data_IF_470027936121
#
_entry.id   IF_470027936121
#
_cell.length_a   1.000
_cell.length_b   1.000
_cell.length_c   1.000
_cell.angle_alpha   90.00
_cell.angle_beta   90.00
_cell.angle_gamma   90.00
#
_symmetry.space_group_name_H-M   'P 1'
#
loop_
_entity.id
_entity.type
_entity.pdbx_description
1 polymer ?
#
# COMPACT_ATOMS: atom_id res chain seq x y z
N UNK A 1 -15.39 -17.29 -3.12
CA UNK A 1 -16.12 -16.62 -1.87
C UNK A 1 -15.43 -15.38 -1.33
N UNK A 2 -16.37 -14.26 -1.81
CA UNK A 2 -15.92 -12.93 -0.97
C UNK A 2 -16.61 -12.87 0.37
N UNK A 3 -15.77 -12.25 1.58
CA UNK A 3 -16.49 -11.60 2.42
C UNK A 3 -17.84 -10.83 2.22
N UNK A 4 -18.92 -11.34 2.86
CA UNK A 4 -19.97 -10.26 2.57
C UNK A 4 -19.61 -8.90 3.28
N UNK A 5 -20.52 -7.65 2.31
CA UNK A 5 -20.44 -6.43 2.59
C UNK A 5 -21.17 -6.33 3.17
N UNK A 6 -20.90 -5.44 4.43
CA UNK A 6 -21.60 -4.36 5.58
C UNK A 6 -21.98 -3.11 4.65
N UNK A 7 -23.76 -3.14 4.08
CA UNK A 7 -23.67 -1.62 3.40
C UNK A 7 -23.84 -0.53 4.45
N UNK A 8 -24.08 -0.76 5.79
CA UNK A 8 -24.79 0.38 6.34
C UNK A 8 -23.41 0.94 7.03
N UNK A 9 -22.50 0.19 7.50
CA UNK A 9 -21.18 0.70 7.90
C UNK A 9 -19.97 0.86 6.60
N UNK A 10 -20.29 0.42 5.65
CA UNK A 10 -19.42 0.57 4.18
C UNK A 10 -18.77 1.80 4.11
N UNK A 11 -19.63 2.86 3.86
CA UNK A 11 -18.98 4.04 3.80
C UNK A 11 -17.77 4.51 4.81
N UNK A 12 -17.99 4.23 5.89
CA UNK A 12 -17.54 4.69 6.89
C UNK A 12 -16.02 3.80 6.90
N UNK A 13 -16.39 2.33 6.48
CA UNK A 13 -15.09 1.41 6.72
C UNK A 13 -14.19 1.64 5.37
N UNK A 14 -14.78 2.13 4.24
CA UNK A 14 -14.27 2.49 2.90
C UNK A 14 -13.12 3.79 3.26
N UNK A 15 -13.70 5.19 3.71
CA UNK A 15 -13.10 5.97 3.83
C UNK A 15 -11.99 6.08 5.07
N UNK A 16 -11.92 5.05 5.99
CA UNK A 16 -11.03 4.62 6.90
C UNK A 16 -9.43 4.27 6.03
N UNK A 17 -10.45 2.54 5.56
CA UNK A 17 -9.14 2.53 5.07
C UNK A 17 -8.42 2.75 3.64
N UNK A 18 -9.07 3.63 2.77
CA UNK A 18 -8.80 4.79 1.87
C UNK A 18 -7.22 5.69 2.33
N UNK A 19 -7.71 6.39 3.85
CA UNK A 19 -6.75 7.36 4.11
C UNK A 19 -5.61 5.98 4.55
N UNK A 20 -5.49 4.52 5.12
CA UNK A 20 -4.55 3.80 5.65
C UNK A 20 -3.70 3.79 3.95
N UNK A 21 -4.42 3.27 3.09
CA UNK A 21 -3.54 3.14 1.47
C UNK A 21 -2.97 4.71 1.19
N UNK A 22 -3.12 5.86 1.22
CA UNK A 22 -2.93 6.87 0.63
C UNK A 22 -1.70 7.02 1.90
N UNK A 23 -1.35 6.91 3.07
CA UNK A 23 -0.66 6.71 3.71
C UNK A 23 0.53 5.60 3.65
N UNK A 24 -0.09 5.04 3.31
CA UNK A 24 1.04 3.61 3.09
C UNK A 24 1.91 3.91 1.39
N UNK A 25 0.84 4.43 0.25
CA UNK A 25 1.25 5.05 -0.64
C UNK A 25 2.35 5.73 -0.76
N UNK A 26 1.97 6.63 0.20
CA UNK A 26 3.29 7.81 0.74
C UNK A 26 4.29 7.74 1.00
N UNK A 27 4.14 6.73 2.17
CA UNK A 27 5.40 6.29 2.74
C UNK A 27 6.34 5.37 2.14
N UNK A 28 5.94 4.19 1.03
CA UNK A 28 6.32 3.54 -0.09
C UNK A 28 7.28 4.68 -1.07
N UNK A 29 6.50 5.81 -1.51
CA UNK A 29 7.58 6.85 -2.51
C UNK A 29 8.95 7.58 -1.33
N UNK A 30 8.50 7.76 -0.08
CA UNK A 30 9.33 8.61 0.54
C UNK A 30 10.16 7.69 0.61
N UNK A 31 9.97 6.31 0.93
CA UNK A 31 11.17 5.15 1.38
C UNK A 31 12.27 5.45 0.12
N UNK A 32 11.25 5.04 -1.14
CA UNK A 32 12.12 4.94 -2.94
C UNK A 32 13.26 6.38 -2.72
N UNK A 33 12.47 7.44 -2.20
CA UNK A 33 13.05 8.63 -3.03
C UNK A 33 14.02 8.85 -1.63
N UNK A 34 14.23 8.28 -0.34
CA UNK A 34 15.35 8.67 0.52
C UNK A 34 16.46 7.35 0.15
N UNK A 35 16.59 6.76 -1.09
CA UNK A 35 17.60 6.16 -1.64
C UNK A 35 18.49 5.23 -0.49
N UNK A 36 17.96 4.90 0.83
CA UNK A 36 18.85 4.36 2.08
C UNK A 36 18.36 2.89 1.66
N UNK A 37 17.68 2.17 0.74
CA UNK A 37 16.65 0.91 0.82
C UNK A 37 15.44 0.89 1.26
N UNK A 38 15.12 0.22 0.67
CA UNK A 38 13.71 -0.55 0.85
C UNK A 38 13.24 -1.46 1.07
N UNK A 39 12.25 -1.78 1.55
CA UNK A 39 11.43 -3.50 1.52
C UNK A 39 11.70 -4.08 0.81
N UNK A 40 12.24 -5.75 0.49
CA UNK A 40 12.38 -6.14 -0.11
C UNK A 40 11.58 -6.47 -1.29
N UNK A 41 9.89 -5.87 -0.78
CA UNK A 41 9.13 -6.07 -1.99
C UNK A 41 8.94 -4.83 -2.69
N UNK A 42 9.37 -4.18 -2.65
CA UNK A 42 9.47 -2.66 -2.99
C UNK A 42 10.60 -3.09 -4.17
N UNK A 43 11.94 -3.14 -3.43
CA UNK A 43 12.82 -3.31 -4.40
C UNK A 43 12.24 -4.29 -5.56
N UNK A 44 11.69 -5.34 -5.22
CA UNK A 44 11.33 -5.95 -6.32
C UNK A 44 9.95 -5.37 -7.53
N UNK A 45 9.51 -4.76 -6.99
CA UNK A 45 8.58 -4.14 -8.07
C UNK A 45 9.36 -2.74 -8.22
N UNK A 46 10.53 -2.14 -7.49
CA UNK A 46 11.00 -1.17 -8.70
C UNK A 46 12.13 -1.60 -9.79
N UNK A 47 12.27 -2.67 -8.83
CA UNK A 47 13.17 -3.57 -10.19
C UNK A 47 12.65 -3.68 -11.54
N UNK A 48 11.35 -4.57 -11.38
CA UNK A 48 10.45 -4.64 -12.39
C UNK A 48 10.46 -3.91 -13.27
N UNK A 49 9.61 -2.87 -12.47
CA UNK A 49 9.02 -1.85 -13.47
C UNK A 49 10.08 -0.87 -14.17
N UNK A 50 11.19 -1.15 -13.80
CA UNK A 50 12.19 -0.53 -14.27
C UNK A 50 12.73 -1.42 -15.73
N UNK A 51 12.88 -2.51 -15.53
CA UNK A 51 12.88 -3.60 -16.34
C UNK A 51 11.90 -3.85 -16.93
N UNK A 52 10.24 -3.56 -17.36
CA UNK A 52 9.49 -3.41 -17.90
C UNK A 52 9.20 -1.98 -18.75
N UNK A 53 9.91 -1.28 -17.91
CA UNK A 53 9.84 0.08 -18.51
C UNK A 53 8.31 0.68 -18.13
N UNK A 54 7.89 0.60 -17.18
CA UNK A 54 6.48 1.15 -16.25
C UNK A 54 6.87 1.81 -15.56
N UNK A 55 5.85 2.51 -14.50
CA UNK A 55 5.74 3.13 -13.38
C UNK A 55 5.77 2.06 -11.96
N UNK A 56 6.72 2.53 -10.95
CA UNK A 56 6.29 1.55 -9.65
C UNK A 56 4.80 1.16 -9.23
N UNK A 57 4.26 2.33 -9.14
CA UNK A 57 2.67 1.91 -8.86
C UNK A 57 2.21 1.08 -9.36
N UNK A 58 2.44 1.16 -10.82
CA UNK A 58 1.45 -0.02 -12.29
C UNK A 58 2.02 -1.24 -11.70
N UNK A 59 3.56 -1.20 -11.32
CA UNK A 59 4.38 -2.35 -11.24
C UNK A 59 3.42 -3.34 -10.05
N UNK A 60 3.15 -2.53 -8.92
CA UNK A 60 2.23 -3.06 -7.42
C UNK A 60 0.93 -2.88 -7.92
N UNK A 61 0.21 -2.53 -8.86
CA UNK A 61 -1.05 -3.22 -9.20
C UNK A 61 -0.70 -4.72 -9.88
N UNK A 62 0.63 -4.33 -10.77
CA UNK A 62 0.11 -5.96 -11.31
C UNK A 62 0.37 -7.28 -10.59
N UNK A 63 1.23 -6.97 -9.88
CA UNK A 63 1.79 -7.87 -8.64
C UNK A 63 0.69 -8.05 -7.75
N UNK A 64 -0.30 -7.11 -7.37
CA UNK A 64 -1.28 -7.04 -6.21
C UNK A 64 -2.19 -8.42 -7.45
N UNK A 65 -2.37 -8.09 -8.78
CA UNK A 65 -3.50 -9.30 -9.70
C UNK A 65 -2.61 -10.32 -9.65
N UNK A 66 -1.36 -10.65 -9.62
CA UNK A 66 -0.60 -11.76 -9.55
C UNK A 66 -0.54 -12.91 -8.32
N UNK A 67 -0.21 -11.81 -7.75
CA UNK A 67 -0.88 -12.21 -5.67
C UNK A 67 -2.37 -12.97 -5.94
N UNK A 68 -3.07 -12.00 -6.10
CA UNK A 68 -4.67 -12.22 -5.97
C UNK A 68 -4.85 -13.53 -6.48
N UNK A 69 -4.40 -13.88 -7.88
CA UNK A 69 -4.80 -14.71 -8.53
C UNK A 69 -4.18 -16.09 -8.14
N UNK A 70 -2.81 -16.06 -7.05
CA UNK A 70 -2.41 -17.09 -6.75
C UNK A 70 -3.61 -17.27 -5.41
N UNK A 71 -3.77 -16.42 -4.68
CA UNK A 71 -4.96 -16.48 -3.78
C UNK A 71 -6.11 -17.17 -3.91
N UNK A 72 -6.98 -17.11 -5.23
CA UNK A 72 -7.69 -17.44 -5.61
C UNK A 72 -7.58 -18.76 -6.10
N UNK A 73 -6.27 -18.81 -6.56
CA UNK A 73 -6.30 -20.58 -6.53
C UNK A 73 -6.14 -21.56 -5.57
N UNK A 74 -5.51 -21.14 -4.74
CA UNK A 74 -5.48 -21.45 -2.88
C UNK A 74 -7.21 -21.21 -2.70
N UNK A 75 -8.04 -20.66 -3.22
CA UNK A 75 -9.53 -20.98 -2.45
C UNK A 75 -9.32 -20.21 -0.98
N UNK A 76 -8.51 -18.92 -1.10
CA UNK A 76 -8.64 -18.23 0.16
C UNK A 76 -9.81 -17.34 0.09
N UNK A 77 -10.01 -16.95 1.42
CA UNK A 77 -11.47 -15.70 1.23
C UNK A 77 -11.11 -14.67 1.15
N UNK A 78 -11.27 -13.87 -0.18
CA UNK A 78 -10.43 -12.47 -0.14
C UNK A 78 -12.06 -11.31 0.25
N UNK A 79 -10.85 -10.65 0.34
CA UNK A 79 -12.27 -9.49 1.30
C UNK A 79 -12.42 -8.67 -0.16
N UNK A 80 -13.32 -7.40 0.05
CA UNK A 80 -13.26 -6.31 -0.65
C UNK A 80 -12.28 -5.45 -0.92
N UNK A 81 -11.76 -5.60 0.78
CA UNK A 81 -10.68 -4.53 0.99
C UNK A 81 -9.19 -4.76 0.36
N UNK A 82 -9.20 -6.08 0.03
CA UNK A 82 -7.85 -6.89 -1.02
C UNK A 82 -7.72 -6.11 -2.02
N UNK A 83 -9.19 -6.03 -2.81
CA UNK A 83 -9.33 -5.00 -3.85
C UNK A 83 -8.91 -3.73 -4.15
N UNK A 84 -9.23 -3.25 -3.00
CA UNK A 84 -9.07 -1.98 -2.84
C UNK A 84 -8.08 -1.29 -2.83
N UNK A 85 -7.32 -2.44 -1.86
CA UNK A 85 -6.08 -2.25 -1.22
C UNK A 85 -4.84 -2.28 -2.85
N UNK A 86 -5.00 -3.11 -3.86
CA UNK A 86 -4.34 -3.58 -5.15
C UNK A 86 -5.04 -2.38 -5.96
N UNK A 87 -5.79 -1.86 -6.16
CA UNK A 87 -6.52 -0.85 -7.22
C UNK A 87 -5.60 0.44 -6.62
N UNK A 88 -5.72 0.92 -5.02
CA UNK A 88 -5.57 1.94 -4.37
C UNK A 88 -4.04 2.46 -4.57
N UNK A 89 -3.28 1.37 -3.82
CA UNK A 89 -1.91 2.00 -3.33
C UNK A 89 -1.32 2.41 -4.83
N UNK A 90 -1.12 1.73 -5.68
CA UNK A 90 0.04 2.09 -7.15
C UNK A 90 -0.44 3.87 -7.51
N UNK A 91 -1.56 3.91 -7.52
CA UNK A 91 -2.27 5.31 -7.73
C UNK A 91 -1.22 6.22 -7.18
N UNK A 92 -1.14 6.13 -5.67
CA UNK A 92 -0.59 6.92 -4.63
C UNK A 92 0.54 6.57 -4.59
N UNK A 93 1.34 5.59 -5.02
CA UNK A 93 2.88 5.60 -5.04
C UNK A 93 3.20 6.76 -6.55
N UNK A 94 2.28 6.40 -7.46
CA UNK A 94 2.75 6.97 -8.39
C UNK A 94 3.29 8.66 -8.19
N UNK A 95 1.78 9.23 -7.18
CA UNK A 95 1.19 10.39 -6.96
C UNK A 95 2.26 11.35 -6.46
N UNK A 96 2.44 10.16 -5.34
CA UNK A 96 3.80 10.51 -4.43
C UNK A 96 5.28 10.61 -4.91
N UNK A 97 5.64 9.89 -6.05
CA UNK A 97 6.44 10.02 -6.67
C UNK A 97 7.12 10.84 -7.57
N UNK A 98 5.43 11.21 -8.00
CA UNK A 98 5.91 12.62 -9.35
C UNK A 98 5.33 13.77 -8.18
N UNK A 99 5.63 13.65 -7.08
CA UNK A 99 5.40 15.05 -5.90
C UNK A 99 6.47 15.38 -5.32
N UNK A 100 7.80 13.88 -5.04
CA UNK A 100 8.39 13.90 -4.25
C UNK A 100 9.73 13.60 -5.51
N UNK A 101 10.63 14.86 -5.14
CA UNK A 101 12.19 15.03 -6.32
C UNK A 101 13.30 13.74 -5.17
N UNK A 102 13.54 13.09 -6.20
CA UNK A 102 15.05 12.05 -5.52
C UNK A 102 15.88 13.50 -4.70
N UNK A 103 16.41 12.52 -3.22
CA UNK A 103 17.38 13.43 -2.67
C UNK A 103 18.59 12.38 -2.68
N UNK A 104 19.74 12.95 -3.14
CA UNK A 104 20.63 12.42 -3.36
C UNK A 104 21.95 13.58 -2.62
N UNK A 105 22.63 12.55 -2.21
CA UNK A 105 23.94 13.32 -1.13
C UNK A 105 23.73 13.60 0.20
N UNK A 106 22.65 13.56 0.81
CA UNK A 106 22.28 14.52 1.80
C UNK A 106 21.77 13.38 2.80
N UNK A 107 22.76 12.78 3.26
CA UNK A 107 22.45 11.88 4.44
C UNK A 107 21.50 11.94 5.68
N UNK A 108 21.56 13.21 6.52
CA UNK A 108 20.64 13.38 7.33
C UNK A 108 18.99 13.68 6.72
N UNK A 109 18.80 14.49 5.49
CA UNK A 109 17.39 14.42 4.66
C UNK A 109 16.92 12.85 4.36
N UNK A 110 18.13 12.13 4.30
CA UNK A 110 17.82 10.25 3.38
C UNK A 110 17.40 9.56 4.79
N UNK A 111 17.68 9.70 6.57
CA UNK A 111 17.62 9.10 7.31
C UNK A 111 16.05 10.02 8.01
N UNK A 112 16.15 11.29 7.74
CA UNK A 112 14.81 11.92 8.41
C UNK A 112 13.14 11.61 7.39
N UNK A 113 13.58 11.27 5.73
CA UNK A 113 12.75 10.72 5.23
C UNK A 113 12.09 9.34 5.28
N UNK A 114 13.54 8.25 5.73
CA UNK A 114 13.19 6.78 6.20
C UNK A 114 12.26 6.55 7.40
N UNK A 115 13.06 7.41 8.68
CA UNK A 115 12.20 7.85 9.92
C UNK A 115 10.71 8.12 9.66
N UNK A 116 10.59 9.32 8.58
CA UNK A 116 9.54 9.36 8.44
C UNK A 116 8.45 8.87 7.77
N UNK A 117 9.07 7.50 6.70
CA UNK A 117 8.39 6.85 6.45
C UNK A 117 7.77 5.63 6.99
N UNK A 118 8.87 5.34 8.42
CA UNK A 118 8.44 4.40 8.80
C UNK A 118 7.93 4.32 9.88
N UNK A 119 7.63 6.10 10.23
CA UNK A 119 6.60 6.62 10.78
C UNK A 119 4.93 6.26 10.43
N UNK A 120 5.23 7.32 9.24
CA UNK A 120 4.01 7.07 8.29
C UNK A 120 3.81 5.54 8.28
N UNK A 121 4.21 4.34 7.47
CA UNK A 121 3.88 3.20 8.04
C UNK A 121 3.19 2.94 9.09
N UNK A 122 3.89 2.84 10.75
CA UNK A 122 3.30 2.68 11.95
C UNK A 122 2.14 3.21 11.68
N UNK A 123 2.05 4.28 11.45
CA UNK A 123 0.64 5.29 11.49
C UNK A 123 -0.49 4.73 11.17
N UNK A 124 -0.17 4.08 10.14
CA UNK A 124 -1.40 3.27 8.88
C UNK A 124 -1.51 2.18 9.26
N UNK A 125 -1.11 1.64 10.66
CA UNK A 125 -1.71 0.48 10.85
C UNK A 125 -2.52 0.54 12.23
N UNK A 126 -2.99 2.07 12.33
CA UNK A 126 -3.85 2.49 13.07
C UNK A 126 -5.58 1.70 12.27
N UNK A 127 -5.11 2.68 11.31
CA UNK A 127 -6.44 2.36 10.23
C UNK A 127 -6.37 1.18 9.95
N UNK A 128 -5.25 -0.15 9.97
CA UNK A 128 -5.89 -1.05 9.77
C UNK A 128 -6.33 -2.16 10.71
N UNK A 129 -6.18 -1.93 12.15
CA UNK A 129 -6.90 -1.93 13.15
C UNK A 129 -8.03 -1.35 13.33
N UNK A 130 -8.60 -0.45 12.72
CA UNK A 130 -9.48 0.39 13.36
C UNK A 130 -10.74 -0.59 12.17
N UNK A 131 -10.33 -0.89 11.05
CA UNK A 131 -10.79 -1.57 9.77
C UNK A 131 -11.12 -3.30 10.35
N UNK A 132 -10.08 -3.76 10.73
CA UNK A 132 -10.15 -5.22 11.45
C UNK A 132 -10.55 -5.16 12.56
N UNK A 133 -11.52 -4.41 13.09
CA UNK A 133 -12.18 -4.73 14.89
C UNK A 133 -13.09 -4.18 14.19
N UNK A 134 -13.75 -3.16 13.03
CA UNK A 134 -15.06 -3.13 12.19
C UNK A 134 -15.19 -4.00 11.82
N UNK A 135 -14.74 -5.31 11.21
CA UNK A 135 -14.97 -6.29 10.25
C UNK A 135 -15.38 -7.56 11.45
N UNK A 136 -14.83 -7.47 13.07
CA UNK A 136 -14.83 -8.79 13.47
C UNK A 136 -16.03 -8.19 14.58
N UNK A 137 -16.61 -7.26 14.88
CA UNK A 137 -17.68 -7.19 15.78
C UNK A 137 -19.27 -7.34 14.78
N UNK A 138 -18.89 -8.28 14.20
CA UNK A 138 -20.08 -8.99 13.45
C UNK A 138 -19.82 -10.67 13.33
N UNK A 139 -18.90 -11.22 14.19
CA UNK A 139 -18.87 -12.65 14.52
C UNK A 139 -19.78 -12.80 16.03
N UNK A 140 -20.94 -13.36 15.99
CA UNK A 140 -21.44 -13.98 17.53
C UNK A 140 -20.70 -14.44 18.52
#
# INVERSE_FOLDING_TARGET
>A
MLKPIRWKTFPRDFLVIQLGFILFGFAIAIMIRANLGTSPWAVFEVAMAEILGITPGMMTILDGFFVLTIALSLREKIGWGTLGNILSIGPWIDVALSLLSPVEGNLPVQIAMLLLAVGMMGWRARFTLVWMRAQDRGIP
#
